data_IF_751009630627
#
_entry.id   IF_751009630627
#
_cell.length_a   1.000
_cell.length_b   1.000
_cell.length_c   1.000
_cell.angle_alpha   90.00
_cell.angle_beta   90.00
_cell.angle_gamma   90.00
#
_symmetry.space_group_name_H-M   'P 1'
#
loop_
_entity.id
_entity.type
_entity.pdbx_description
1 polymer ?
#
# COMPACT_ATOMS: atom_id res chain seq x y z
N UNK A 1 -38.69 18.34 3.75
CA UNK A 1 -38.11 16.93 3.33
C UNK A 1 -36.27 17.40 3.85
N UNK A 2 -36.11 16.47 4.57
CA UNK A 2 -34.47 16.35 4.98
C UNK A 2 -33.54 15.44 3.97
N UNK A 3 -32.99 16.11 3.15
CA UNK A 3 -31.94 15.38 2.30
C UNK A 3 -30.79 15.99 1.80
N UNK A 4 -29.25 16.08 2.09
CA UNK A 4 -28.63 14.73 2.04
C UNK A 4 -27.54 15.75 2.82
N UNK A 5 -27.09 15.15 3.68
CA UNK A 5 -26.07 15.23 4.52
C UNK A 5 -25.02 14.45 4.33
N UNK A 6 -24.29 14.72 2.56
CA UNK A 6 -23.46 14.25 2.07
C UNK A 6 -22.02 14.07 2.54
N UNK A 7 -21.99 12.89 3.72
CA UNK A 7 -21.23 13.06 4.72
C UNK A 7 -19.73 13.57 4.04
N UNK A 8 -18.62 13.78 5.27
CA UNK A 8 -17.27 14.44 5.23
C UNK A 8 -16.21 13.74 3.89
N UNK A 9 -15.86 14.78 3.41
CA UNK A 9 -14.60 14.43 2.42
C UNK A 9 -13.78 13.29 2.49
N UNK A 10 -14.24 12.28 2.03
CA UNK A 10 -13.46 11.30 1.92
C UNK A 10 -12.30 11.21 1.59
N UNK A 11 -11.03 11.35 2.11
CA UNK A 11 -10.01 11.39 1.33
C UNK A 11 -9.82 10.93 -0.10
N UNK A 12 -10.50 11.68 -1.18
CA UNK A 12 -9.66 10.87 -2.66
C UNK A 12 -8.42 11.04 -3.14
N UNK A 13 -7.76 9.56 -3.46
CA UNK A 13 -6.86 9.69 -3.55
C UNK A 13 -6.27 10.06 -5.38
N UNK A 14 -5.95 11.33 -5.33
CA UNK A 14 -6.17 12.44 -6.25
C UNK A 14 -4.72 11.33 -7.85
N UNK A 15 -4.33 12.22 -8.64
CA UNK A 15 -3.59 11.89 -9.55
C UNK A 15 -3.27 10.41 -10.14
N UNK A 16 -4.40 9.70 -9.28
CA UNK A 16 -3.80 7.82 -10.08
C UNK A 16 -4.55 7.88 -11.76
N UNK A 17 -3.70 7.29 -12.56
CA UNK A 17 -4.29 7.42 -13.91
C UNK A 17 -5.40 6.26 -13.83
N UNK A 18 -6.41 6.24 -15.01
CA UNK A 18 -7.47 5.93 -14.83
C UNK A 18 -7.28 4.77 -15.15
N UNK A 19 -6.85 3.91 -16.12
CA UNK A 19 -6.20 2.81 -16.28
C UNK A 19 -5.76 1.97 -15.24
N UNK A 20 -5.52 2.70 -14.25
CA UNK A 20 -4.88 1.56 -12.93
C UNK A 20 -5.94 1.84 -11.97
N UNK A 21 -6.76 2.49 -11.96
CA UNK A 21 -8.55 2.95 -10.96
C UNK A 21 -8.92 1.52 -11.38
N UNK A 22 -8.93 1.92 -13.17
CA UNK A 22 -9.57 -0.07 -13.53
C UNK A 22 -9.27 -1.13 -12.97
N UNK A 23 -7.55 -1.50 -13.14
CA UNK A 23 -7.30 -2.38 -13.11
C UNK A 23 -7.02 -2.92 -11.82
N UNK A 24 -6.94 -1.91 -11.05
CA UNK A 24 -7.53 -2.45 -9.25
C UNK A 24 -8.80 -2.84 -9.34
N UNK A 25 -10.32 -2.13 -9.65
CA UNK A 25 -11.28 -2.36 -9.51
C UNK A 25 -11.63 -3.53 -10.04
N UNK A 26 -11.09 -4.03 -11.16
CA UNK A 26 -11.35 -5.29 -11.90
C UNK A 26 -10.80 -6.40 -10.78
N UNK A 27 -9.36 -6.34 -10.22
CA UNK A 27 -8.79 -7.07 -9.24
C UNK A 27 -9.51 -7.35 -8.29
N UNK A 28 -9.96 -5.86 -7.37
CA UNK A 28 -10.58 -6.61 -6.26
C UNK A 28 -11.86 -7.11 -6.46
N UNK A 29 -12.87 -6.76 -7.48
CA UNK A 29 -13.79 -7.50 -8.07
C UNK A 29 -13.61 -9.22 -8.36
N UNK A 30 -12.55 -9.84 -8.45
CA UNK A 30 -12.09 -11.07 -9.11
C UNK A 30 -11.86 -11.65 -7.46
N UNK A 31 -11.64 -11.11 -6.61
CA UNK A 31 -11.11 -11.29 -5.37
C UNK A 31 -12.29 -11.46 -4.40
N UNK A 32 -13.64 -10.67 -4.51
CA UNK A 32 -14.66 -10.69 -4.33
C UNK A 32 -14.71 -9.34 -2.82
N UNK A 33 -13.61 -8.52 -2.94
CA UNK A 33 -13.72 -7.81 -2.08
C UNK A 33 -13.89 -6.05 -2.71
N UNK A 34 -14.32 -5.33 -1.49
CA UNK A 34 -14.50 -3.51 -2.12
C UNK A 34 -12.90 -2.99 -2.23
N UNK A 35 -13.06 -2.76 -3.44
CA UNK A 35 -11.68 -1.44 -3.81
C UNK A 35 -11.03 -1.22 -2.59
N UNK A 36 -11.96 -0.40 -1.60
CA UNK A 36 -11.17 0.20 -0.40
C UNK A 36 -10.37 -1.08 0.45
N UNK A 37 -11.25 -2.12 0.20
CA UNK A 37 -10.59 -3.39 1.57
C UNK A 37 -9.59 -3.90 0.55
N UNK A 38 -9.08 -3.92 -0.79
CA UNK A 38 -8.16 -4.66 -1.24
C UNK A 38 -6.92 -3.34 -1.78
N UNK A 39 -7.16 -2.75 -1.69
CA UNK A 39 -6.16 -1.49 -1.56
C UNK A 39 -5.53 -1.39 -0.23
N UNK A 40 -6.26 -1.16 0.94
CA UNK A 40 -5.49 -1.14 2.18
C UNK A 40 -4.68 -2.02 2.50
N UNK A 41 -5.08 -3.33 1.76
CA UNK A 41 -4.17 -4.63 2.21
C UNK A 41 -3.32 -4.63 1.17
N UNK A 42 -2.78 -4.16 0.06
CA UNK A 42 -1.97 -4.02 -1.27
C UNK A 42 -0.82 -3.05 -0.50
N UNK A 43 -1.28 -1.75 0.07
CA UNK A 43 -1.01 -1.01 1.04
C UNK A 43 0.04 -1.14 1.82
N UNK A 44 -0.45 -2.21 3.15
CA UNK A 44 0.06 -2.75 4.12
C UNK A 44 0.73 -3.64 3.97
N UNK A 45 0.62 -4.82 2.97
CA UNK A 45 1.63 -5.88 2.23
C UNK A 45 3.36 -5.11 1.61
N UNK A 46 2.85 -3.64 1.00
CA UNK A 46 3.95 -3.07 0.31
C UNK A 46 4.72 -2.29 1.30
N UNK A 47 4.19 -1.99 2.77
CA UNK A 47 4.73 -1.44 3.74
C UNK A 47 5.57 -2.17 4.51
N UNK A 48 4.86 -3.31 4.92
CA UNK A 48 5.66 -4.29 5.81
C UNK A 48 6.90 -4.78 4.59
N UNK A 49 6.44 -5.36 3.47
CA UNK A 49 7.55 -5.73 2.50
C UNK A 49 9.02 -4.78 2.33
N UNK A 50 8.67 -3.32 2.49
CA UNK A 50 9.61 -2.53 2.72
C UNK A 50 10.55 -2.18 3.61
N UNK A 51 9.85 -2.62 4.73
CA UNK A 51 10.04 -2.51 6.08
C UNK A 51 11.32 -3.57 6.37
N UNK A 52 10.96 -4.90 6.33
CA UNK A 52 11.99 -6.38 5.85
C UNK A 52 13.21 -5.79 4.84
N UNK A 53 12.77 -5.05 3.83
CA UNK A 53 14.06 -4.69 2.64
C UNK A 53 15.09 -3.95 3.26
N UNK A 54 14.42 -2.82 4.56
CA UNK A 54 15.32 -2.16 5.35
C UNK A 54 16.10 -2.24 6.16
N UNK A 55 15.57 -3.77 6.94
CA UNK A 55 16.00 -4.37 7.43
C UNK A 55 17.35 -4.96 7.97
N UNK A 56 17.01 -5.67 6.19
CA UNK A 56 18.10 -6.73 5.37
C UNK A 56 18.76 -5.77 5.11
N UNK A 57 18.72 -4.38 4.39
CA UNK A 57 20.00 -3.53 4.14
C UNK A 57 20.52 -3.30 5.81
N UNK A 58 20.49 -3.12 6.43
CA UNK A 58 21.08 -2.46 8.10
C UNK A 58 21.35 -3.79 8.23
N UNK A 59 21.04 -5.42 8.26
CA UNK A 59 22.33 -5.99 8.65
C UNK A 59 23.30 -6.56 7.53
N UNK A 60 22.81 -6.27 6.26
CA UNK A 60 23.90 -6.57 5.33
C UNK A 60 25.10 -5.38 6.08
N UNK A 61 24.93 -3.77 6.28
CA UNK A 61 25.55 -3.03 6.40
C UNK A 61 26.44 -3.54 7.88
N UNK A 62 25.82 -4.14 8.75
CA UNK A 62 26.64 -4.56 10.14
C UNK A 62 27.44 -5.65 9.91
N UNK A 63 27.18 -6.56 9.10
CA UNK A 63 28.17 -7.88 8.56
C UNK A 63 29.27 -7.44 8.01
N UNK A 64 29.00 -6.30 7.02
CA UNK A 64 30.24 -5.43 6.17
C UNK A 64 31.01 -5.15 6.87
N UNK A 65 30.75 -4.46 8.32
CA UNK A 65 31.42 -3.72 9.63
C UNK A 65 31.60 -4.55 10.05
N UNK A 66 31.65 -6.10 10.48
CA UNK A 66 32.23 -6.90 11.36
C UNK A 66 33.26 -6.87 10.59
N UNK A 67 33.04 -7.68 9.59
CA UNK A 67 33.93 -8.75 8.27
C UNK A 67 35.66 -7.37 8.06
N UNK A 68 35.13 -6.05 7.70
CA UNK A 68 36.25 -5.52 8.07
C UNK A 68 37.01 -4.96 9.02
N UNK A 69 36.41 -5.55 10.26
CA UNK A 69 37.29 -5.19 11.68
C UNK A 69 37.96 -6.57 11.94
N UNK A 70 37.77 -7.63 11.64
CA UNK A 70 38.36 -9.01 11.74
C UNK A 70 39.91 -8.99 10.27
#
# INVERSE_FOLDING_TARGET
>A
MSDDSKGDSAWAVRGIPEELRRAVAARAKSEGRTVGAWVCDALRHALDGNAISDQVADLRRRIEMLERRA
#
